data_IF_277835456083
#
_entry.id   IF_277835456083
#
_cell.length_a   1.000
_cell.length_b   1.000
_cell.length_c   1.000
_cell.angle_alpha   90.00
_cell.angle_beta   90.00
_cell.angle_gamma   90.00
#
_symmetry.space_group_name_H-M   'P 1'
#
loop_
_entity.id
_entity.type
_entity.pdbx_description
1 polymer ?
#
# COMPACT_ATOMS: atom_id res chain seq x y z
N UNK A 1 -9.38 9.47 13.74
CA UNK A 1 -8.23 10.15 13.34
C UNK A 1 -9.02 11.89 14.55
N UNK A 2 -7.41 12.28 14.81
CA UNK A 2 -7.49 13.16 15.98
C UNK A 2 -7.80 14.61 15.32
N UNK A 3 -8.90 15.39 15.43
CA UNK A 3 -9.14 16.61 14.68
C UNK A 3 -7.79 17.61 14.81
N UNK A 4 -6.92 17.11 15.97
CA UNK A 4 -5.80 17.79 16.08
C UNK A 4 -4.42 17.77 15.06
N UNK A 5 -4.51 15.99 14.92
CA UNK A 5 -3.47 15.89 13.92
C UNK A 5 -3.97 16.66 12.56
N UNK A 6 -5.40 15.80 11.73
CA UNK A 6 -5.26 16.37 10.68
C UNK A 6 -5.34 17.92 10.43
N UNK A 7 -5.54 19.03 11.39
CA UNK A 7 -5.40 20.33 11.30
C UNK A 7 -3.47 20.66 11.43
N UNK A 8 -2.72 19.70 11.68
CA UNK A 8 -1.32 19.74 11.94
C UNK A 8 -0.52 19.52 10.12
N UNK A 9 -1.46 18.48 9.77
CA UNK A 9 -1.23 18.00 8.86
C UNK A 9 -1.37 19.14 7.58
N UNK A 10 -2.78 19.13 7.60
CA UNK A 10 -3.59 20.64 7.16
C UNK A 10 -2.53 22.04 6.79
N UNK A 11 -1.90 22.42 7.77
CA UNK A 11 -0.92 23.64 7.63
C UNK A 11 0.38 22.83 7.59
N UNK A 12 0.87 22.05 7.36
CA UNK A 12 2.20 21.51 6.65
C UNK A 12 1.63 21.58 5.32
N UNK A 13 0.48 21.46 4.60
CA UNK A 13 0.46 21.53 3.04
C UNK A 13 -0.25 22.66 2.90
N UNK A 14 -0.68 23.57 3.38
CA UNK A 14 -1.00 24.60 3.55
C UNK A 14 -0.34 25.78 3.59
N UNK A 15 0.64 26.18 2.56
CA UNK A 15 2.31 26.64 3.11
C UNK A 15 2.00 27.87 2.61
N UNK A 16 0.87 28.71 2.16
CA UNK A 16 0.34 30.03 2.12
C UNK A 16 -0.59 30.84 3.49
N UNK A 17 -0.75 29.64 4.01
CA UNK A 17 -2.33 29.65 5.24
C UNK A 17 -3.15 29.96 4.94
N UNK A 18 -3.97 30.10 3.59
CA UNK A 18 -5.01 31.09 3.25
C UNK A 18 -6.75 29.91 3.24
N UNK A 19 -6.26 28.56 4.33
CA UNK A 19 -7.02 27.47 4.67
C UNK A 19 -7.55 26.82 3.64
N UNK A 20 -6.96 26.40 2.60
CA UNK A 20 -7.19 26.38 1.20
C UNK A 20 -5.63 25.50 0.48
N UNK A 21 -6.00 24.40 -0.09
CA UNK A 21 -4.97 23.43 -0.16
C UNK A 21 -5.04 23.61 -2.22
N UNK A 22 -3.96 23.98 -2.42
CA UNK A 22 -3.72 24.07 -3.95
C UNK A 22 -3.30 22.63 -4.65
N UNK A 23 -3.49 22.43 -5.72
CA UNK A 23 -2.96 21.27 -6.63
C UNK A 23 -1.24 20.73 -6.51
N UNK A 24 -0.59 22.44 -6.29
CA UNK A 24 0.33 22.51 -6.25
C UNK A 24 0.61 22.05 -5.04
N UNK A 25 0.32 23.00 -3.86
CA UNK A 25 0.69 22.55 -2.49
C UNK A 25 0.45 21.36 -2.42
N UNK A 26 -0.28 20.51 -2.86
CA UNK A 26 -0.40 18.93 -2.22
C UNK A 26 0.52 18.28 -2.84
N UNK A 27 0.84 18.67 -4.35
CA UNK A 27 2.00 17.90 -4.64
C UNK A 27 3.40 18.17 -3.97
N UNK A 28 3.85 19.48 -3.75
CA UNK A 28 4.83 19.39 -3.62
C UNK A 28 5.23 18.88 -1.87
N UNK A 29 4.01 19.05 -0.73
CA UNK A 29 3.89 18.21 0.50
C UNK A 29 3.92 17.22 0.83
N UNK A 30 3.06 16.38 -0.33
CA UNK A 30 3.69 14.81 -0.72
C UNK A 30 4.83 14.45 -0.89
N UNK A 31 5.60 15.22 -1.94
CA UNK A 31 6.67 15.20 -2.22
C UNK A 31 7.59 15.01 -1.08
N UNK A 32 7.66 16.46 -0.51
CA UNK A 32 8.45 16.19 1.07
C UNK A 32 8.15 15.06 1.93
N UNK A 33 6.68 14.36 2.02
CA UNK A 33 6.63 13.79 2.75
C UNK A 33 7.41 12.73 1.99
N UNK A 34 7.78 11.99 1.18
CA UNK A 34 8.51 11.28 0.28
C UNK A 34 7.55 10.50 -0.27
N UNK A 35 6.13 10.75 -0.92
CA UNK A 35 4.87 10.46 -1.31
C UNK A 35 4.97 10.52 -2.71
N UNK A 36 5.49 10.08 -3.82
CA UNK A 36 5.44 10.34 -5.15
C UNK A 36 4.37 9.67 -5.68
N UNK A 37 2.79 10.96 -6.01
CA UNK A 37 2.08 10.57 -6.65
C UNK A 37 2.04 10.91 -8.52
N UNK A 38 2.01 10.26 -9.15
CA UNK A 38 2.10 11.05 -10.76
C UNK A 38 1.32 11.99 -11.03
N UNK A 39 1.36 12.84 -11.53
CA UNK A 39 0.40 14.17 -11.75
C UNK A 39 -1.48 14.12 -12.50
N UNK A 40 -1.15 12.83 -12.97
CA UNK A 40 -2.73 12.27 -13.53
C UNK A 40 -3.51 11.46 -12.30
N UNK A 41 -2.74 10.70 -11.43
CA UNK A 41 -3.42 10.34 -10.10
C UNK A 41 -3.96 11.52 -9.07
N UNK A 42 -3.23 12.06 -9.22
CA UNK A 42 -3.15 13.50 -8.20
C UNK A 42 -4.25 13.98 -8.90
N UNK A 43 -4.41 14.50 -9.84
CA UNK A 43 -5.73 15.06 -10.59
C UNK A 43 -7.12 14.35 -10.40
N UNK A 44 -6.76 13.15 -10.65
CA UNK A 44 -8.11 12.54 -10.03
C UNK A 44 -8.55 12.27 -8.64
N UNK A 45 -7.22 12.22 -7.89
CA UNK A 45 -7.22 12.29 -6.37
C UNK A 45 -8.07 13.90 -6.22
N UNK A 46 -7.62 14.78 -6.26
CA UNK A 46 -8.25 15.96 -6.41
C UNK A 46 -9.67 16.46 -6.87
N UNK A 47 -9.53 15.42 -7.91
CA UNK A 47 -11.19 15.55 -8.61
C UNK A 47 -12.45 14.62 -7.96
N UNK A 48 -11.95 13.63 -7.28
CA UNK A 48 -12.79 12.84 -6.48
C UNK A 48 -13.42 13.74 -5.09
N UNK A 49 -12.52 14.38 -4.56
CA UNK A 49 -12.39 14.93 -3.30
C UNK A 49 -12.92 16.59 -3.30
N UNK A 50 -12.65 16.96 -4.03
CA UNK A 50 -13.05 18.63 -4.44
C UNK A 50 -14.20 18.18 -4.57
N UNK A 51 -15.86 18.29 -3.94
CA UNK A 51 -16.84 17.99 -3.48
C UNK A 51 -17.87 19.51 -4.15
N UNK A 52 -16.90 20.49 -3.75
CA UNK A 52 -17.62 21.57 -4.00
C UNK A 52 -16.98 22.33 -5.38
N UNK A 53 -16.04 21.65 -5.92
CA UNK A 53 -15.97 22.13 -7.13
C UNK A 53 -15.36 23.09 -7.67
N UNK A 54 -14.61 23.95 -5.92
CA UNK A 54 -13.70 24.76 -6.11
C UNK A 54 -12.71 25.50 -6.45
N UNK A 55 -11.56 24.40 -7.12
CA UNK A 55 -10.73 23.93 -7.62
C UNK A 55 -9.63 23.75 -6.47
N UNK A 56 -9.88 23.61 -4.95
CA UNK A 56 -9.15 23.67 -3.96
C UNK A 56 -9.65 22.60 -2.70
N UNK A 57 -8.74 22.22 -1.78
CA UNK A 57 -8.84 21.29 -1.16
C UNK A 57 -9.38 22.18 0.60
N UNK A 58 -10.54 22.47 0.99
CA UNK A 58 -10.43 22.76 1.94
C UNK A 58 -10.53 21.48 3.34
N UNK A 59 -10.39 22.23 4.59
CA UNK A 59 -9.93 21.32 5.66
C UNK A 59 -10.78 20.21 5.94
N UNK A 60 -12.30 19.47 5.45
CA UNK A 60 -13.25 19.18 5.72
C UNK A 60 -12.36 17.75 4.82
N UNK A 61 -12.69 18.63 3.28
CA UNK A 61 -11.99 17.84 2.18
C UNK A 61 -10.82 17.11 2.29
N UNK A 62 -9.45 17.89 3.00
CA UNK A 62 -8.65 17.06 3.12
C UNK A 62 -8.74 15.78 4.14
N UNK A 63 -9.22 16.06 4.92
CA UNK A 63 -9.56 15.18 6.11
C UNK A 63 -10.11 13.76 5.44
N UNK A 64 -10.89 13.35 3.92
CA UNK A 64 -11.62 12.51 3.11
C UNK A 64 -9.98 12.60 2.58
N UNK A 65 -9.44 12.59 2.08
CA UNK A 65 -7.68 12.60 1.27
C UNK A 65 -7.24 12.13 2.02
N UNK A 66 -6.45 12.75 2.88
CA UNK A 66 -6.33 12.25 4.50
C UNK A 66 -6.02 10.78 4.69
N UNK A 67 -7.23 10.48 4.75
CA UNK A 67 -8.05 9.41 5.58
C UNK A 67 -7.56 8.23 3.79
N UNK A 68 -7.96 8.73 3.18
CA UNK A 68 -7.51 7.45 2.04
C UNK A 68 -5.99 7.55 1.58
N UNK A 69 -5.20 8.43 1.70
CA UNK A 69 -3.80 8.50 1.33
C UNK A 69 -3.22 7.50 2.90
N UNK A 70 -3.28 7.55 3.62
CA UNK A 70 -3.28 7.15 4.89
C UNK A 70 -3.57 5.80 4.86
N UNK A 71 -4.81 5.21 4.62
CA UNK A 71 -4.95 4.20 4.54
C UNK A 71 -4.48 3.47 3.65
N UNK A 72 -3.91 3.79 2.38
CA UNK A 72 -3.27 3.22 1.16
C UNK A 72 -1.55 3.49 1.76
N UNK A 73 -1.36 3.86 2.66
CA UNK A 73 0.07 4.38 3.45
C UNK A 73 0.29 2.97 4.36
N UNK A 74 -0.48 2.79 5.09
CA UNK A 74 -0.47 1.95 6.09
C UNK A 74 -0.79 0.24 5.23
N UNK A 75 -1.38 0.16 4.31
CA UNK A 75 -1.38 -0.55 3.21
C UNK A 75 -0.01 -1.33 2.62
N UNK A 76 0.38 -0.36 2.05
CA UNK A 76 2.16 -0.28 1.64
C UNK A 76 3.10 -0.66 2.68
N UNK A 77 2.89 -0.14 4.17
CA UNK A 77 3.62 -0.30 5.29
C UNK A 77 3.77 -1.79 5.52
N UNK A 78 2.60 -1.90 6.15
CA UNK A 78 1.89 -3.26 6.50
C UNK A 78 2.51 -4.35 5.47
N UNK A 79 2.39 -4.08 3.95
CA UNK A 79 2.82 -4.78 3.46
C UNK A 79 4.34 -5.26 2.99
N UNK A 80 4.95 -4.58 2.99
CA UNK A 80 6.75 -4.46 3.11
C UNK A 80 6.72 -4.98 4.64
N UNK A 81 6.14 -4.86 6.11
CA UNK A 81 6.40 -5.77 7.25
C UNK A 81 6.23 -7.28 6.84
N UNK A 82 4.83 -7.30 6.11
CA UNK A 82 4.07 -8.77 5.93
C UNK A 82 5.16 -9.32 4.91
N UNK A 83 5.84 -8.71 3.67
CA UNK A 83 7.14 -9.39 3.09
C UNK A 83 7.98 -9.64 3.76
N UNK A 84 8.34 -8.29 4.17
CA UNK A 84 9.80 -8.84 5.15
C UNK A 84 9.61 -10.02 6.02
N UNK A 85 8.83 -10.33 6.86
CA UNK A 85 8.47 -11.33 7.44
C UNK A 85 8.51 -12.52 6.51
N UNK A 86 8.12 -12.71 5.23
CA UNK A 86 8.49 -13.94 4.29
C UNK A 86 10.04 -13.91 3.74
N UNK A 87 10.36 -12.56 3.65
CA UNK A 87 11.79 -12.86 2.56
C UNK A 87 12.64 -12.86 4.38
N UNK A 88 13.23 -13.88 4.46
CA UNK A 88 13.82 -13.96 5.78
C UNK A 88 15.39 -13.47 5.23
N UNK A 89 16.06 -13.65 4.40
CA UNK A 89 17.08 -13.57 3.87
C UNK A 89 17.65 -11.69 3.28
N UNK A 90 16.18 -11.35 3.06
CA UNK A 90 16.47 -9.82 2.70
C UNK A 90 16.34 -9.32 1.38
N UNK A 91 16.28 -10.71 0.82
CA UNK A 91 17.05 -10.41 -0.83
C UNK A 91 15.70 -9.45 -2.02
N UNK A 92 14.87 -9.47 -1.31
CA UNK A 92 13.61 -8.97 -2.11
C UNK A 92 12.77 -9.97 -2.92
N UNK A 93 13.31 -11.24 -2.61
CA UNK A 93 12.77 -12.27 -3.13
C UNK A 93 12.13 -13.63 -2.56
N UNK A 94 10.83 -13.94 -2.61
CA UNK A 94 10.52 -14.72 -1.38
C UNK A 94 10.30 -16.08 -2.01
N UNK A 95 11.61 -17.20 -1.73
CA UNK A 95 11.73 -18.44 -2.25
C UNK A 95 10.48 -19.35 -1.57
N UNK A 96 10.39 -20.54 -2.55
CA UNK A 96 10.03 -21.99 -1.72
C UNK A 96 10.01 -22.10 -0.49
N UNK A 97 11.32 -22.19 -0.10
CA UNK A 97 11.88 -22.69 1.19
C UNK A 97 11.09 -21.73 2.53
N UNK A 98 11.49 -20.25 2.20
CA UNK A 98 11.08 -19.13 3.21
C UNK A 98 9.53 -18.98 3.01
N UNK A 99 8.67 -19.32 2.12
CA UNK A 99 7.13 -19.61 2.10
C UNK A 99 7.13 -20.35 3.16
N UNK A 100 7.36 -21.36 2.79
CA UNK A 100 6.98 -22.53 3.64
C UNK A 100 7.80 -22.60 4.90
N UNK A 101 8.65 -22.17 5.28
CA UNK A 101 9.35 -21.42 6.53
C UNK A 101 8.27 -21.48 7.48
N UNK A 102 7.63 -19.88 6.77
CA UNK A 102 6.91 -18.93 7.71
C UNK A 102 5.46 -19.63 7.87
N UNK A 103 4.83 -19.94 6.71
CA UNK A 103 3.43 -20.89 6.43
C UNK A 103 3.68 -22.02 7.82
N UNK A 104 4.64 -22.98 8.18
CA UNK A 104 4.93 -24.01 8.71
C UNK A 104 4.70 -22.94 10.43
N UNK A 105 5.87 -22.01 10.86
CA UNK A 105 5.22 -21.54 11.94
C UNK A 105 3.93 -21.02 12.34
N UNK A 106 3.29 -20.68 10.79
CA UNK A 106 1.41 -19.95 11.37
C UNK A 106 0.99 -21.10 11.65
N UNK A 107 1.40 -22.05 11.14
CA UNK A 107 0.60 -23.21 11.53
C UNK A 107 -0.16 -23.81 10.64
N UNK A 108 0.11 -23.03 9.47
CA UNK A 108 -1.07 -23.26 7.85
C UNK A 108 -0.49 -24.85 7.31
N UNK A 109 -1.51 -25.51 6.41
CA UNK A 109 -1.60 -26.34 6.36
C UNK A 109 -1.15 -27.05 4.72
N UNK A 110 -1.02 -25.66 3.95
CA UNK A 110 -0.53 -25.42 3.10
C UNK A 110 1.14 -24.88 3.15
N UNK A 111 1.71 -25.07 4.21
CA UNK A 111 3.03 -25.06 4.52
C UNK A 111 3.88 -26.25 4.66
N UNK A 112 2.61 -27.63 4.86
CA UNK A 112 3.41 -28.93 4.89
C UNK A 112 4.18 -29.23 3.86
N UNK A 113 4.08 -29.62 2.63
CA UNK A 113 4.61 -30.20 1.75
C UNK A 113 5.32 -28.42 0.92
N UNK A 114 6.24 -29.08 -0.04
CA UNK A 114 6.94 -28.40 -0.61
C UNK A 114 6.42 -28.20 -2.00
N UNK A 115 5.56 -28.82 -2.48
CA UNK A 115 4.69 -29.05 -3.59
C UNK A 115 3.27 -27.89 -3.71
N UNK A 116 2.94 -27.93 -2.46
CA UNK A 116 1.77 -27.17 -2.13
C UNK A 116 2.58 -25.94 -2.02
N UNK A 117 3.56 -25.52 -1.34
CA UNK A 117 3.97 -24.31 -1.59
C UNK A 117 4.67 -23.46 -2.72
N UNK A 118 4.68 -24.55 -3.74
CA UNK A 118 5.53 -24.47 -5.05
C UNK A 118 3.97 -24.23 -6.09
N UNK A 119 2.73 -24.33 -5.51
CA UNK A 119 1.48 -24.15 -6.34
C UNK A 119 1.11 -22.55 -6.23
N UNK A 120 1.26 -22.58 -4.43
CA UNK A 120 1.24 -21.18 -4.46
C UNK A 120 2.05 -20.01 -5.17
N UNK A 121 3.54 -20.23 -5.44
CA UNK A 121 3.95 -19.23 -5.90
C UNK A 121 3.97 -19.08 -7.28
N UNK A 122 3.64 -20.54 -8.04
CA UNK A 122 3.11 -20.49 -9.65
C UNK A 122 1.79 -20.18 -9.71
N UNK A 123 1.25 -20.08 -8.92
CA UNK A 123 -0.48 -19.28 -8.94
C UNK A 123 -0.06 -17.56 -8.98
N UNK A 124 1.34 -17.02 -8.32
CA UNK A 124 1.39 -15.70 -8.43
C UNK A 124 2.35 -14.90 -9.30
N UNK A 125 3.60 -15.94 -9.11
CA UNK A 125 4.79 -16.12 -9.92
C UNK A 125 4.50 -15.82 -11.47
N UNK A 126 4.51 -14.25 -11.93
CA UNK A 126 4.07 -13.90 -13.27
C UNK A 126 5.36 -14.01 -14.27
N UNK A 127 6.89 -13.78 -13.38
CA UNK A 127 7.72 -13.67 -14.38
C UNK A 127 8.60 -14.99 -14.60
N UNK A 128 8.17 -15.70 -14.04
CA UNK A 128 8.39 -17.12 -13.91
C UNK A 128 9.73 -17.82 -13.58
N UNK A 129 9.86 -16.81 -12.08
CA UNK A 129 11.37 -17.44 -11.83
C UNK A 129 11.44 -18.16 -10.68
N UNK A 130 10.06 -18.86 -10.73
CA UNK A 130 10.05 -19.41 -9.21
C UNK A 130 10.22 -18.65 -7.55
N UNK A 131 9.89 -17.65 -7.82
CA UNK A 131 10.46 -16.97 -6.60
C UNK A 131 8.60 -16.19 -6.53
N UNK A 132 8.65 -15.26 -5.33
CA UNK A 132 7.85 -14.19 -5.33
C UNK A 132 8.46 -12.56 -4.63
N UNK A 133 8.38 -12.12 -6.34
CA UNK A 133 8.66 -10.52 -5.79
C UNK A 133 7.85 -9.90 -5.26
N UNK A 134 7.69 -8.77 -4.51
CA UNK A 134 7.49 -7.34 -4.03
C UNK A 134 6.00 -7.22 -4.63
N UNK A 135 5.82 -7.08 -5.80
CA UNK A 135 4.94 -7.02 -7.04
C UNK A 135 3.96 -7.97 -6.78
N UNK A 136 4.53 -9.11 -7.25
CA UNK A 136 3.68 -10.62 -7.31
C UNK A 136 3.21 -10.79 -5.36
N UNK A 137 3.52 -10.64 -4.57
CA UNK A 137 2.91 -10.66 -3.01
C UNK A 137 2.09 -9.88 -2.88
N UNK A 138 2.24 -8.40 -3.73
CA UNK A 138 1.21 -7.15 -3.13
C UNK A 138 -0.21 -7.65 -3.69
N UNK A 139 0.06 -8.59 -4.83
CA UNK A 139 -1.17 -8.78 -6.28
C UNK A 139 -1.58 -10.28 -5.34
N UNK A 140 -1.01 -11.06 -4.94
CA UNK A 140 -1.41 -11.90 -3.82
C UNK A 140 -2.29 -11.48 -2.57
N UNK A 141 -2.10 -10.61 -1.91
CA UNK A 141 -2.44 -9.85 -0.38
C UNK A 141 -3.89 -9.13 -1.00
N UNK A 142 -3.62 -8.75 -2.32
CA UNK A 142 -4.54 -7.58 -2.87
C UNK A 142 -6.11 -8.74 -3.15
N UNK A 143 -5.40 -10.12 -3.63
CA UNK A 143 -6.09 -10.91 -4.00
C UNK A 143 -7.34 -12.34 -2.75
N UNK A 144 -6.69 -11.53 -2.03
CA UNK A 144 -7.28 -12.39 -0.37
C UNK A 144 -6.25 -13.02 0.24
N UNK A 145 -5.16 -12.96 -0.07
CA UNK A 145 -4.15 -13.55 0.66
C UNK A 145 -3.65 -15.25 0.36
N UNK A 146 -3.33 -15.83 1.21
CA UNK A 146 -2.93 -17.75 0.90
C UNK A 146 -3.96 -18.40 1.21
N UNK A 147 -4.89 -17.21 1.79
CA UNK A 147 -6.00 -18.33 1.70
C UNK A 147 -7.17 -18.33 0.22
N UNK A 148 -7.07 -17.54 -0.48
CA UNK A 148 -7.47 -17.43 -1.71
C UNK A 148 -7.40 -18.06 -2.46
N UNK A 149 -5.77 -18.52 -2.73
CA UNK A 149 -5.19 -19.13 -3.79
C UNK A 149 -5.47 -20.84 -3.39
N UNK A 150 -6.03 -20.83 -2.09
CA UNK A 150 -6.45 -22.49 -1.61
C UNK A 150 -8.15 -22.82 -2.13
N UNK A 151 -8.47 -21.63 -2.73
CA UNK A 151 -10.14 -22.07 -3.08
C UNK A 151 -10.74 -22.33 -4.44
N UNK A 152 -9.79 -23.29 -4.97
CA UNK A 152 -10.38 -23.97 -6.19
C UNK A 152 -10.10 -25.44 -6.00
#
# INVERSE_FOLDING_TARGET
>A
MDPAELRRVFQMFDKNGDGKITKKELNDSLQNLGIYIPDKDLIQMIEKIDVNGDGYVDIDEFGALYQTIMDERDEEEDMREAFNVFDQNGDGFITVEELRSVLASLGLKQGRTIEDCKKMINKVDVDGDGMVNFKEFRQMMKGGGFAALSSK
#
